data_IF_167622300430
#
_entry.id   IF_167622300430
#
_cell.length_a   1.000
_cell.length_b   1.000
_cell.length_c   1.000
_cell.angle_alpha   90.00
_cell.angle_beta   90.00
_cell.angle_gamma   90.00
#
_symmetry.space_group_name_H-M   'P 1'
#
loop_
_entity.id
_entity.type
_entity.pdbx_description
1 polymer ?
#
# COMPACT_ATOMS: atom_id res chain seq x y z
N UNK A 1 5.72 20.48 5.80
CA UNK A 1 5.03 20.15 5.13
C UNK A 1 4.25 20.40 4.63
N UNK A 2 3.59 20.30 3.39
CA UNK A 2 2.05 21.51 3.21
C UNK A 2 1.07 20.55 3.38
N UNK A 3 -0.27 21.49 3.95
CA UNK A 3 -1.55 21.07 4.56
C UNK A 3 -1.86 20.29 3.95
N UNK A 4 -1.88 20.43 2.50
CA UNK A 4 -2.62 19.83 1.54
C UNK A 4 -2.04 17.94 1.24
N UNK A 5 -1.03 18.11 1.29
CA UNK A 5 -0.19 16.64 1.45
C UNK A 5 -0.48 15.99 2.27
N UNK A 6 -0.61 16.66 3.73
CA UNK A 6 -0.96 16.17 5.20
C UNK A 6 -2.21 15.52 4.38
N UNK A 7 -2.94 16.01 4.13
CA UNK A 7 -4.96 15.70 3.65
C UNK A 7 -4.65 14.35 2.84
N UNK A 8 -4.00 14.72 1.93
CA UNK A 8 -4.01 13.47 1.19
C UNK A 8 -3.13 11.82 1.18
N UNK A 9 -2.03 11.84 2.27
CA UNK A 9 -1.83 10.95 2.96
C UNK A 9 -3.12 10.48 4.46
N UNK A 10 -3.27 11.50 5.04
CA UNK A 10 -4.67 10.87 5.71
C UNK A 10 -5.52 10.47 4.81
N UNK A 11 -5.79 10.89 3.66
CA UNK A 11 -7.35 10.14 2.98
C UNK A 11 -6.50 8.61 2.51
N UNK A 12 -5.34 8.76 1.99
CA UNK A 12 -4.83 7.38 1.85
C UNK A 12 -4.96 6.29 2.80
N UNK A 13 -4.43 6.76 3.94
CA UNK A 13 -4.94 5.82 4.95
C UNK A 13 -6.23 5.46 5.34
N UNK A 14 -7.12 6.46 5.81
CA UNK A 14 -8.59 5.89 5.60
C UNK A 14 -8.86 5.40 4.63
N UNK A 15 -8.87 5.30 3.06
CA UNK A 15 -9.28 4.54 2.11
C UNK A 15 -8.44 2.87 2.42
N UNK A 16 -7.37 2.47 2.83
CA UNK A 16 -6.46 1.30 3.61
C UNK A 16 -7.09 0.85 4.14
N UNK A 17 -7.52 1.61 5.51
CA UNK A 17 -8.05 1.08 6.71
C UNK A 17 -9.69 0.40 5.95
N UNK A 18 -10.09 1.55 5.28
CA UNK A 18 -11.60 1.02 4.56
C UNK A 18 -11.91 -0.19 4.24
N UNK A 19 -10.17 -0.74 3.56
CA UNK A 19 -10.28 -1.99 2.31
C UNK A 19 -10.46 -1.77 1.20
N UNK A 20 -10.15 -0.23 0.74
CA UNK A 20 -10.82 0.12 -0.79
C UNK A 20 -9.41 0.67 -1.53
N UNK A 21 -9.06 -0.92 -2.25
CA UNK A 21 -8.02 -1.35 -3.09
C UNK A 21 -8.01 -1.27 -4.55
N UNK A 22 -7.96 0.13 -4.80
CA UNK A 22 -8.47 0.25 -6.11
C UNK A 22 -7.45 1.18 -6.73
N UNK A 23 -7.06 1.37 -8.44
CA UNK A 23 -6.32 2.40 -8.74
C UNK A 23 -6.42 3.57 -8.11
N UNK A 24 -7.88 3.99 -8.09
CA UNK A 24 -7.89 5.62 -7.08
C UNK A 24 -7.49 6.20 -5.93
N UNK A 25 -7.39 4.95 -5.41
CA UNK A 25 -6.21 4.81 -4.07
C UNK A 25 -4.51 4.94 -4.32
N UNK A 26 -4.52 3.44 -5.27
CA UNK A 26 -3.14 3.92 -5.74
C UNK A 26 -2.60 5.26 -6.13
N UNK A 27 -3.58 5.77 -7.05
CA UNK A 27 -2.97 7.48 -7.30
C UNK A 27 -2.84 8.54 -6.52
N UNK A 28 -3.60 8.12 -5.79
CA UNK A 28 -3.19 9.08 -4.08
C UNK A 28 -2.02 8.78 -3.98
N UNK A 29 -1.82 7.74 -3.74
CA UNK A 29 0.12 7.23 -3.24
C UNK A 29 0.97 7.99 -4.15
N UNK A 30 0.65 7.86 -5.52
CA UNK A 30 1.57 8.52 -6.64
C UNK A 30 1.39 9.97 -6.02
N UNK A 31 0.75 10.74 -6.23
CA UNK A 31 0.61 11.88 -5.95
C UNK A 31 1.36 12.35 -4.52
N UNK A 32 1.24 11.15 -3.86
CA UNK A 32 1.73 12.10 -2.53
C UNK A 32 3.64 11.57 -2.95
N UNK A 33 4.11 10.87 -3.60
CA UNK A 33 5.50 11.00 -3.52
C UNK A 33 6.13 11.84 -4.52
N UNK A 34 5.13 12.13 -5.58
CA UNK A 34 5.72 12.89 -7.12
C UNK A 34 5.80 14.77 -5.71
N UNK A 35 4.73 14.97 -5.07
CA UNK A 35 4.89 16.43 -4.54
C UNK A 35 5.85 16.13 -3.32
N UNK A 36 6.87 15.39 -2.90
CA UNK A 36 8.15 15.75 -1.88
C UNK A 36 9.13 16.09 -2.38
N UNK A 37 10.02 16.69 -1.39
CA UNK A 37 11.33 17.33 -2.02
C UNK A 37 11.82 15.80 -1.17
N UNK A 38 13.14 15.71 -2.03
CA UNK A 38 14.18 14.43 -1.68
C UNK A 38 14.04 13.52 -0.30
N UNK A 39 14.57 14.57 1.06
CA UNK A 39 14.49 14.50 2.09
C UNK A 39 13.23 13.73 2.84
N UNK A 40 12.08 15.22 2.62
CA UNK A 40 10.69 14.82 3.07
C UNK A 40 10.40 13.45 2.79
N UNK A 41 10.59 12.92 1.17
CA UNK A 41 9.90 11.59 0.39
C UNK A 41 10.48 10.55 1.21
N UNK A 42 11.69 10.39 1.94
CA UNK A 42 12.03 9.23 2.05
C UNK A 42 11.68 8.99 3.95
N UNK A 43 11.46 10.13 4.32
CA UNK A 43 10.34 9.89 5.33
C UNK A 43 8.75 9.43 5.68
N UNK A 44 8.61 10.36 3.96
CA UNK A 44 6.84 9.72 3.77
C UNK A 44 6.80 8.22 3.55
N UNK A 45 7.96 8.03 2.87
CA UNK A 45 7.66 6.24 2.09
C UNK A 45 8.35 5.34 3.46
N UNK A 46 9.05 5.87 3.99
CA UNK A 46 9.38 4.93 5.78
C UNK A 46 8.41 4.63 5.71
N UNK A 47 7.32 5.83 6.40
CA UNK A 47 6.43 6.01 7.39
C UNK A 47 4.73 5.12 6.53
N UNK A 48 5.02 5.06 5.11
CA UNK A 48 3.66 4.78 4.55
C UNK A 48 4.33 3.35 4.66
N UNK A 49 5.48 2.51 4.37
CA UNK A 49 5.79 1.38 3.97
C UNK A 49 5.89 0.81 5.45
N UNK A 50 6.14 1.10 6.88
CA UNK A 50 5.47 0.97 8.06
C UNK A 50 3.92 0.46 7.93
N UNK A 51 2.93 1.20 7.60
CA UNK A 51 1.58 1.07 7.91
C UNK A 51 1.11 0.25 7.02
N UNK A 52 1.53 0.06 5.54
CA UNK A 52 1.15 -0.75 4.40
C UNK A 52 1.82 -2.63 4.52
N UNK A 53 2.81 -2.66 5.66
CA UNK A 53 3.30 -3.62 6.45
C UNK A 53 2.11 -4.20 7.33
N UNK A 54 1.80 -3.89 8.37
CA UNK A 54 0.92 -3.64 9.26
C UNK A 54 -0.06 -4.04 8.46
N UNK A 55 -0.90 -3.42 7.52
CA UNK A 55 -2.33 -3.07 7.07
C UNK A 55 -2.43 -4.65 6.28
N UNK A 56 -1.55 -5.02 5.41
CA UNK A 56 -1.02 -6.00 4.52
C UNK A 56 -1.50 -7.40 5.07
N UNK A 57 -0.62 -7.54 6.30
CA UNK A 57 -0.66 -8.52 7.23
C UNK A 57 -2.15 -8.67 7.67
N UNK A 58 -2.65 -7.83 8.06
CA UNK A 58 -4.15 -7.84 8.88
C UNK A 58 -5.01 -8.61 7.45
N UNK A 59 -4.62 -8.27 6.19
CA UNK A 59 -5.38 -7.90 5.08
C UNK A 59 -5.33 -9.01 4.82
N UNK A 60 -4.52 -9.73 4.40
CA UNK A 60 -4.34 -11.30 4.62
C UNK A 60 -5.15 -12.25 5.19
N UNK A 61 -5.25 -12.05 6.18
CA UNK A 61 -5.27 -12.94 7.39
C UNK A 61 -7.43 -12.68 7.18
N UNK A 62 -7.34 -11.26 7.07
CA UNK A 62 -9.23 -11.04 6.27
C UNK A 62 -9.98 -12.02 5.45
N UNK A 63 -8.63 -12.10 4.50
CA UNK A 63 -9.83 -12.69 2.79
C UNK A 63 -9.15 -13.86 2.70
N UNK A 64 -8.66 -14.74 3.61
CA UNK A 64 -8.92 -16.33 3.64
C UNK A 64 -9.83 -16.84 3.23
N UNK A 65 -10.91 -16.24 3.78
CA UNK A 65 -12.81 -16.67 2.99
C UNK A 65 -12.88 -16.25 1.46
N UNK A 66 -12.27 -14.86 1.15
CA UNK A 66 -12.59 -14.79 -0.05
C UNK A 66 -12.47 -15.39 -1.18
N UNK A 67 -13.32 -15.36 -2.54
CA UNK A 67 -12.92 -15.82 -3.82
C UNK A 67 -11.30 -15.36 -4.29
N UNK A 68 -11.06 -16.05 -4.91
CA UNK A 68 -9.67 -16.12 -5.35
C UNK A 68 -9.33 -15.20 -6.14
N UNK A 69 -10.30 -14.40 -6.81
CA UNK A 69 -10.21 -13.23 -7.66
C UNK A 69 -10.28 -11.95 -7.17
N UNK A 70 -10.98 -11.93 -6.18
CA UNK A 70 -10.61 -10.90 -5.29
C UNK A 70 -9.60 -10.73 -4.11
N UNK A 71 -8.96 -12.13 -3.80
CA UNK A 71 -7.57 -12.69 -3.37
C UNK A 71 -6.41 -11.56 -4.17
N UNK A 72 -6.51 -12.35 -5.27
CA UNK A 72 -5.52 -11.90 -6.14
C UNK A 72 -5.79 -10.29 -6.77
N UNK A 73 -6.79 -9.66 -6.44
CA UNK A 73 -7.11 -8.33 -6.90
C UNK A 73 -6.79 -7.51 -5.76
N UNK A 74 -7.05 -7.44 -4.32
CA UNK A 74 -6.20 -7.05 -2.57
C UNK A 74 -4.52 -7.37 -3.27
N UNK A 75 -3.97 -8.20 -3.83
CA UNK A 75 -2.86 -8.57 -3.61
C UNK A 75 -1.75 -8.09 -4.67
N UNK A 76 -2.41 -7.61 -5.42
CA UNK A 76 -2.08 -7.45 -6.96
C UNK A 76 -1.64 -5.27 -6.51
N UNK A 77 -3.17 -4.92 -5.86
CA UNK A 77 -2.82 -3.88 -5.54
C UNK A 77 -1.73 -3.77 -4.43
N UNK A 78 -1.53 -4.22 -3.46
CA UNK A 78 -0.34 -4.20 -2.52
C UNK A 78 1.11 -4.27 -2.75
N UNK A 79 1.02 -4.86 -4.00
CA UNK A 79 2.14 -4.94 -4.99
C UNK A 79 2.84 -3.94 -5.76
N UNK A 80 1.98 -3.49 -6.17
CA UNK A 80 1.81 -2.06 -7.08
C UNK A 80 2.08 -0.73 -5.87
N UNK A 81 1.33 -1.28 -4.59
CA UNK A 81 1.71 -0.06 -3.29
C UNK A 81 3.14 -0.28 -3.19
N UNK A 82 3.66 -1.36 -2.81
CA UNK A 82 4.98 -1.41 -1.78
C UNK A 82 6.24 -1.51 -3.60
N UNK A 83 5.69 -0.93 -4.78
CA UNK A 83 7.01 -0.76 -5.89
C UNK A 83 6.62 0.63 -5.65
N UNK A 84 5.82 1.22 -5.41
CA UNK A 84 5.58 2.57 -5.75
C UNK A 84 6.68 3.53 -4.79
N UNK A 85 6.37 2.42 -3.34
CA UNK A 85 7.35 3.13 -2.37
C UNK A 85 8.80 2.82 -2.48
N UNK A 86 8.80 2.13 -3.21
CA UNK A 86 10.84 1.80 -3.96
C UNK A 86 10.37 1.07 -2.83
N UNK A 87 9.76 -0.03 -2.10
CA UNK A 87 10.32 -1.22 -1.28
C UNK A 87 10.99 -2.68 -2.08
N UNK A 88 12.00 -2.24 -2.49
CA UNK A 88 12.90 -3.51 -3.23
C UNK A 88 12.60 -4.55 -2.60
N UNK A 89 12.94 -4.61 -1.31
CA UNK A 89 13.01 -5.61 -0.32
C UNK A 89 11.82 -6.44 -0.33
N UNK A 90 10.25 -5.76 -0.17
CA UNK A 90 9.39 -6.30 -0.17
C UNK A 90 8.63 -7.29 -1.22
N UNK A 91 9.05 -6.51 -2.32
CA UNK A 91 9.04 -7.99 -3.63
C UNK A 91 9.34 -8.66 -3.51
N UNK A 92 10.78 -9.33 -2.96
CA UNK A 92 11.21 -10.44 -2.86
C UNK A 92 11.08 -11.29 -2.10
N UNK A 93 10.64 -10.62 -0.69
CA UNK A 93 9.68 -11.44 0.43
C UNK A 93 8.21 -11.74 0.52
N UNK A 94 7.65 -11.47 -0.95
CA UNK A 94 6.00 -12.55 -1.31
C UNK A 94 6.40 -13.65 -1.28
N UNK A 95 6.08 -14.45 -0.40
CA UNK A 95 6.36 -15.75 -0.87
C UNK A 95 5.21 -16.29 -1.74
N UNK A 96 5.22 -16.11 -3.32
CA UNK A 96 3.83 -16.77 -4.09
C UNK A 96 3.54 -18.19 -3.53
N UNK A 97 4.33 -19.07 -2.34
CA UNK A 97 4.36 -20.16 -2.05
C UNK A 97 3.26 -20.16 -1.27
N UNK A 98 2.87 -18.77 -0.56
CA UNK A 98 1.40 -19.49 0.46
C UNK A 98 0.53 -19.04 0.16
N UNK A 99 0.17 -18.88 -1.02
CA UNK A 99 -1.22 -18.77 -2.10
C UNK A 99 -2.24 -20.12 -2.84
N UNK A 100 -0.95 -21.12 -2.93
CA UNK A 100 -1.12 -22.11 -3.05
C UNK A 100 -1.42 -23.44 -2.24
N UNK A 101 -2.67 -23.55 -1.29
CA UNK A 101 -2.48 -24.48 -0.57
C UNK A 101 -3.77 -24.26 -0.14
#
# INVERSE_FOLDING_TARGET
MSDALAQQISLFRSLIKTRRFDDATLRILESVLVSNSVKSLKEVQSTLRVFLRSESLSVIREIAEKPVQQKLSILEFFVRAFALIADVEVLSLIPLRTFLH
#
